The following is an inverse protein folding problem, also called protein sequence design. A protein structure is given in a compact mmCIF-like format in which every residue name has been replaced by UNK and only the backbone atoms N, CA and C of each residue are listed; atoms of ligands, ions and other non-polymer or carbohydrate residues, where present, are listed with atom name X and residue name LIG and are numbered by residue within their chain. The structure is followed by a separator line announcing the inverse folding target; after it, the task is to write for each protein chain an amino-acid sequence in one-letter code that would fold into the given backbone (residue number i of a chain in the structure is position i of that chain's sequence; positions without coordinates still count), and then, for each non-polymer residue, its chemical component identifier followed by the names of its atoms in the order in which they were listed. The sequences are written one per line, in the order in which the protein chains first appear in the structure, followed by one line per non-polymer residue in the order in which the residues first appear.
data_IF_994265889237
#
_entry.id   IF_994265889237
#
_cell.length_a   1.000
_cell.length_b   1.000
_cell.length_c   1.000
_cell.angle_alpha   90.00
_cell.angle_beta   90.00
_cell.angle_gamma   90.00
#
_symmetry.space_group_name_H-M   'P 1'
#
loop_
_entity.id
_entity.type
_entity.pdbx_description
1 polymer ?
#
# COMPACT_ATOMS: atom_id res chain seq x y z
N UNK A 1 12.59 21.36 -12.32
CA UNK A 1 11.64 20.67 -11.65
C UNK A 1 10.18 21.25 -11.98
N UNK A 2 9.62 20.12 -12.94
CA UNK A 2 8.48 20.48 -13.43
C UNK A 2 7.15 20.24 -12.34
N UNK A 3 6.62 20.46 -12.05
CA UNK A 3 5.32 20.77 -11.75
C UNK A 3 4.66 19.00 -11.70
N UNK A 4 4.56 18.59 -10.25
CA UNK A 4 3.79 17.21 -10.01
C UNK A 4 2.37 17.42 -9.30
N UNK A 5 1.36 16.72 -9.31
CA UNK A 5 -0.07 17.05 -9.10
C UNK A 5 0.31 16.28 -7.61
N UNK A 6 -0.87 17.02 -6.67
CA UNK A 6 -0.95 16.43 -5.32
C UNK A 6 -1.20 14.86 -5.34
N UNK A 7 -2.14 14.20 -5.60
CA UNK A 7 -1.83 13.00 -5.67
C UNK A 7 -0.94 11.91 -6.12
N UNK A 8 0.14 12.57 -7.06
CA UNK A 8 1.45 11.98 -7.08
C UNK A 8 2.36 12.65 -6.22
N UNK A 9 2.53 13.31 -5.50
CA UNK A 9 3.34 13.99 -4.29
C UNK A 9 3.46 13.37 -3.11
N UNK A 10 1.88 13.01 -2.90
CA UNK A 10 1.83 12.57 -2.00
C UNK A 10 1.35 10.60 -1.83
N UNK A 11 1.52 10.58 -2.72
CA UNK A 11 1.29 9.05 -2.59
C UNK A 11 2.50 8.17 -1.66
N UNK A 12 1.24 7.07 -0.76
CA UNK A 12 2.26 6.49 0.30
C UNK A 12 3.23 6.26 0.04
N UNK A 13 4.68 6.13 0.59
CA UNK A 13 6.11 5.02 -0.19
C UNK A 13 5.89 4.16 1.10
N UNK A 14 5.53 4.09 1.89
CA UNK A 14 5.64 3.06 3.04
C UNK A 14 4.15 2.76 3.74
N UNK A 15 4.06 1.80 4.23
CA UNK A 15 3.05 0.97 4.77
C UNK A 15 2.21 2.01 5.96
N UNK A 16 3.16 2.60 6.52
CA UNK A 16 3.03 3.70 7.75
C UNK A 16 2.58 4.54 7.06
N UNK A 17 2.51 5.06 5.92
CA UNK A 17 1.79 6.33 5.15
C UNK A 17 -0.01 5.92 4.79
N UNK A 18 -0.06 4.85 4.42
CA UNK A 18 -1.27 4.34 4.34
C UNK A 18 -2.15 4.56 4.75
N UNK A 19 -3.31 5.54 4.38
CA UNK A 19 -4.25 5.67 5.51
C UNK A 19 -5.74 4.70 5.43
N UNK A 20 -5.65 4.86 6.92
CA UNK A 20 -7.32 3.76 6.74
C UNK A 20 -7.22 2.42 6.44
N UNK A 21 -6.25 1.77 5.93
CA UNK A 21 -6.22 0.21 5.61
C UNK A 21 -5.29 -0.49 6.63
N UNK A 22 -4.95 -0.42 7.97
CA UNK A 22 -4.57 -1.23 8.69
C UNK A 22 -4.88 -2.38 8.58
N UNK A 23 -5.60 -2.93 9.05
CA UNK A 23 -6.31 -4.41 8.24
C UNK A 23 -5.17 -5.18 6.80
N UNK A 24 -5.14 -4.73 5.85
CA UNK A 24 -4.74 -4.92 4.53
C UNK A 24 -2.74 -4.67 4.68
N UNK A 25 -1.91 -3.57 5.54
CA UNK A 25 -0.89 -3.28 5.31
C UNK A 25 -0.47 -4.44 6.72
N UNK A 26 -1.24 -4.28 7.82
CA UNK A 26 -0.76 -5.51 8.81
C UNK A 26 -0.43 -6.66 8.33
N UNK A 27 -1.61 -7.85 7.26
CA UNK A 27 -1.56 -9.12 6.64
C UNK A 27 -0.14 -8.85 5.49
N UNK A 28 0.17 -8.09 4.78
CA UNK A 28 1.17 -8.04 3.43
C UNK A 28 2.79 -7.63 4.55
N UNK A 29 2.42 -6.71 5.67
CA UNK A 29 3.80 -6.77 6.80
C UNK A 29 4.09 -8.02 7.11
N UNK A 30 3.44 -8.86 7.61
CA UNK A 30 3.92 -10.04 8.46
C UNK A 30 3.70 -10.79 7.75
N UNK A 31 3.35 -11.19 6.26
CA UNK A 31 3.69 -12.28 5.09
C UNK A 31 4.87 -11.80 4.46
N UNK A 32 5.33 -10.56 4.58
CA UNK A 32 6.85 -10.08 3.86
C UNK A 32 7.72 -10.63 5.38
N UNK A 33 7.47 -10.25 6.36
CA UNK A 33 8.52 -10.62 7.29
C UNK A 33 8.71 -12.05 7.90
N UNK A 34 7.66 -12.77 7.59
CA UNK A 34 7.74 -14.53 7.81
C UNK A 34 8.06 -14.79 6.44
N UNK A 35 8.22 -14.58 5.15
CA UNK A 35 9.06 -14.54 4.06
C UNK A 35 7.34 -16.10 3.52
N UNK A 36 6.16 -15.97 3.93
CA UNK A 36 4.99 -16.33 3.54
C UNK A 36 4.26 -15.55 2.65
N UNK A 37 4.95 -15.69 1.41
CA UNK A 37 3.99 -14.80 0.34
C UNK A 37 3.66 -15.53 -0.29
N UNK A 38 2.82 -14.96 -0.81
CA UNK A 38 1.24 -15.89 -1.82
C UNK A 38 1.63 -15.36 -3.01
N UNK A 39 1.52 -16.69 -3.98
CA UNK A 39 1.61 -16.58 -5.55
C UNK A 39 0.96 -15.28 -6.31
N UNK A 40 -0.21 -15.13 -5.73
CA UNK A 40 -0.96 -13.57 -6.00
C UNK A 40 -1.92 -13.13 -5.00
N UNK A 41 -2.56 -11.98 -5.36
CA UNK A 41 -2.95 -10.79 -4.65
C UNK A 41 -3.82 -10.18 -5.16
N UNK A 42 -5.33 -10.26 -4.81
CA UNK A 42 -6.01 -9.66 -5.38
C UNK A 42 -6.33 -7.99 -4.79
N UNK A 43 -6.66 -7.04 -5.24
CA UNK A 43 -7.07 -5.52 -4.82
C UNK A 43 -8.02 -5.25 -5.16
N UNK A 44 -9.52 -4.96 -4.23
CA UNK A 44 -10.52 -4.56 -4.55
C UNK A 44 -10.93 -3.30 -3.88
N UNK A 45 -11.90 -2.31 -4.63
CA UNK A 45 -11.97 -1.33 -3.82
C UNK A 45 -12.55 -0.18 -4.81
N UNK A 46 -13.12 1.02 -4.78
CA UNK A 46 -13.73 1.86 -5.26
C UNK A 46 -12.49 2.48 -5.90
N UNK A 47 -12.75 3.74 -6.61
CA UNK A 47 -11.20 4.45 -7.44
C UNK A 47 -11.46 5.35 -6.13
N UNK A 48 -9.74 5.62 -5.86
CA UNK A 48 -9.16 6.67 -4.73
C UNK A 48 -8.71 5.66 -3.80
#
# INVERSE_FOLDING_TARGET
MSYIVLARKYRPQSFSEVYAQDHVTKILQSAISSGRIAHAYLFTGPRG
#
